data_IF_233162014538
#
_entry.id   IF_233162014538
#
_cell.length_a   1.000
_cell.length_b   1.000
_cell.length_c   1.000
_cell.angle_alpha   90.00
_cell.angle_beta   90.00
_cell.angle_gamma   90.00
#
_symmetry.space_group_name_H-M   'P 1'
#
loop_
_entity.id
_entity.type
_entity.pdbx_description
1 polymer ?
#
# COMPACT_ATOMS: atom_id res chain seq x y z
N UNK A 1 19.30 -56.68 69.73
CA UNK A 1 18.03 -55.40 69.53
C UNK A 1 18.53 -54.15 68.51
N UNK A 2 18.10 -54.53 67.56
CA UNK A 2 18.72 -53.03 66.30
C UNK A 2 17.72 -52.35 65.84
N UNK A 3 18.06 -51.20 65.90
CA UNK A 3 16.89 -50.08 65.59
C UNK A 3 17.09 -49.38 64.35
N UNK A 4 16.10 -49.50 63.83
CA UNK A 4 15.24 -48.96 62.48
C UNK A 4 15.02 -47.79 62.19
N UNK A 5 15.67 -47.10 62.05
CA UNK A 5 15.13 -45.70 61.75
C UNK A 5 14.77 -45.51 60.26
N UNK A 6 13.42 -44.65 59.94
CA UNK A 6 12.81 -44.57 58.65
C UNK A 6 14.04 -43.30 57.82
N UNK A 7 14.03 -43.25 56.92
CA UNK A 7 14.50 -42.30 55.66
C UNK A 7 12.71 -42.05 55.04
N UNK A 8 13.16 -40.67 55.35
CA UNK A 8 11.78 -39.95 54.86
C UNK A 8 12.77 -39.37 53.33
N UNK A 9 12.01 -39.67 52.30
CA UNK A 9 12.46 -39.22 51.05
C UNK A 9 11.36 -38.31 51.18
N UNK A 10 12.05 -36.76 50.73
CA UNK A 10 11.32 -36.03 50.52
C UNK A 10 11.10 -35.77 48.45
N UNK A 11 10.13 -35.59 48.19
CA UNK A 11 10.08 -35.73 46.70
C UNK A 11 9.68 -34.17 46.25
N UNK A 12 11.33 -33.40 46.21
CA UNK A 12 10.69 -32.14 45.31
C UNK A 12 10.22 -31.83 43.91
N UNK A 13 8.60 -31.48 44.20
CA UNK A 13 8.14 -31.42 43.13
C UNK A 13 8.24 -30.00 42.30
N UNK A 14 9.14 -30.04 41.35
CA UNK A 14 9.85 -29.26 40.51
C UNK A 14 8.43 -28.60 39.64
N UNK A 15 7.76 -27.61 40.07
CA UNK A 15 6.60 -27.06 39.12
C UNK A 15 7.40 -26.45 37.77
N UNK A 16 7.21 -26.41 37.04
CA UNK A 16 7.68 -25.86 35.37
C UNK A 16 6.80 -24.82 35.42
N UNK A 17 6.88 -23.46 35.62
CA UNK A 17 6.50 -22.49 35.49
C UNK A 17 6.87 -22.05 33.82
N UNK A 18 5.96 -22.85 33.07
CA UNK A 18 6.40 -22.16 31.75
C UNK A 18 6.06 -20.45 31.66
N UNK A 19 6.49 -19.59 31.28
CA UNK A 19 6.26 -18.48 30.91
C UNK A 19 5.48 -18.32 29.99
N UNK A 20 4.06 -17.53 30.27
CA UNK A 20 2.76 -17.34 29.58
C UNK A 20 3.61 -15.84 28.94
N UNK A 21 3.78 -16.32 27.69
CA UNK A 21 4.07 -14.84 27.17
C UNK A 21 2.96 -13.79 27.32
N UNK A 22 3.23 -12.75 27.65
CA UNK A 22 2.96 -11.46 28.03
C UNK A 22 2.27 -11.17 26.73
N UNK A 23 1.53 -11.53 26.12
CA UNK A 23 0.18 -10.82 24.63
C UNK A 23 0.10 -9.38 25.57
N UNK A 24 0.86 -8.18 24.72
CA UNK A 24 0.47 -6.93 24.64
C UNK A 24 -0.77 -6.52 24.85
N UNK A 25 -1.62 -6.10 25.94
CA UNK A 25 -2.94 -5.36 25.62
C UNK A 25 -3.12 -5.01 24.84
N UNK A 26 -4.63 -5.41 24.19
CA UNK A 26 -4.90 -4.95 22.89
C UNK A 26 -5.46 -3.29 23.09
N UNK A 27 -4.89 -2.47 22.23
CA UNK A 27 -5.10 -0.57 22.41
C UNK A 27 -6.78 -0.26 22.61
N UNK A 28 -6.83 0.62 22.83
CA UNK A 28 -7.86 1.65 23.03
C UNK A 28 -8.75 1.99 21.72
N UNK A 29 -7.51 1.81 20.99
CA UNK A 29 -7.84 2.14 19.40
C UNK A 29 -6.99 1.98 18.20
N UNK A 30 -7.79 1.77 17.25
CA UNK A 30 -6.51 1.35 15.84
C UNK A 30 -6.80 2.43 15.05
N UNK A 31 -5.72 3.04 14.49
CA UNK A 31 -5.79 4.27 13.42
C UNK A 31 -5.53 3.60 11.61
N UNK A 32 -6.12 3.59 10.94
CA UNK A 32 -5.95 3.44 9.43
C UNK A 32 -6.08 4.73 8.49
N UNK A 33 -5.55 4.28 7.57
CA UNK A 33 -5.56 5.56 6.46
C UNK A 33 -6.37 5.01 5.58
N UNK A 34 -7.28 6.13 4.93
CA UNK A 34 -7.92 5.97 3.93
C UNK A 34 -7.97 6.47 2.92
N UNK A 35 -7.59 6.35 1.37
CA UNK A 35 -7.15 6.99 -0.14
C UNK A 35 -7.87 6.61 -1.34
N UNK A 36 -8.04 7.55 -2.04
CA UNK A 36 -8.63 7.33 -3.31
C UNK A 36 -8.06 6.72 -4.11
N UNK A 37 -6.99 6.18 -3.87
CA UNK A 37 -6.17 5.43 -4.81
C UNK A 37 -6.60 4.02 -4.10
N UNK A 38 -6.84 3.93 -3.44
CA UNK A 38 -7.25 2.35 -2.50
C UNK A 38 -8.91 2.13 -2.13
N UNK A 39 -9.98 2.13 -3.12
CA UNK A 39 -11.38 2.14 -3.22
C UNK A 39 -11.70 1.24 -2.00
N UNK A 40 -11.34 0.33 -1.28
CA UNK A 40 -11.11 -0.97 -0.67
C UNK A 40 -11.62 -0.47 0.31
N UNK A 41 -10.21 0.63 1.07
CA UNK A 41 -10.42 1.23 2.19
C UNK A 41 -11.44 2.49 1.84
N UNK A 42 -12.37 2.60 1.26
CA UNK A 42 -13.55 3.62 0.97
C UNK A 42 -14.17 3.03 1.32
N UNK A 43 -14.36 1.60 1.15
CA UNK A 43 -15.78 0.72 1.24
C UNK A 43 -15.58 0.54 2.93
N UNK A 44 -14.29 -0.22 3.19
CA UNK A 44 -14.51 -0.36 4.42
C UNK A 44 -15.28 0.38 5.37
N UNK A 45 -14.43 2.02 5.74
CA UNK A 45 -14.95 2.82 5.74
C UNK A 45 -16.17 3.34 5.90
N UNK A 46 -16.84 3.53 4.57
CA UNK A 46 -18.26 3.90 4.59
C UNK A 46 -18.97 2.71 5.46
N UNK A 47 -19.07 1.11 5.19
CA UNK A 47 -19.89 0.38 5.44
C UNK A 47 -19.62 0.06 7.37
N UNK A 48 -18.44 0.52 7.92
CA UNK A 48 -18.00 0.91 9.19
C UNK A 48 -18.14 -1.14 9.90
N UNK A 49 -17.08 -1.24 9.00
CA UNK A 49 -17.05 -2.99 8.98
C UNK A 49 -15.71 -3.27 10.18
N UNK A 50 -15.45 -2.50 9.69
CA UNK A 50 -14.06 -2.72 11.00
C UNK A 50 -14.46 -2.15 12.35
N UNK A 51 -15.38 -1.40 12.19
CA UNK A 51 -15.61 -0.69 13.77
C UNK A 51 -16.57 -1.56 14.37
N UNK A 52 -17.57 -2.61 13.83
CA UNK A 52 -18.87 -3.42 13.91
C UNK A 52 -17.99 -4.77 14.86
N UNK A 53 -16.85 -5.16 13.80
CA UNK A 53 -15.87 -6.15 14.38
C UNK A 53 -15.19 -6.01 15.51
N UNK A 54 -14.91 -4.78 15.88
CA UNK A 54 -14.15 -4.21 17.10
C UNK A 54 -14.74 -3.78 17.90
N UNK A 55 -16.02 -3.69 18.02
CA UNK A 55 -17.26 -3.15 18.90
C UNK A 55 -17.29 -3.95 20.65
N UNK A 56 -17.54 -5.05 20.11
CA UNK A 56 -17.62 -6.18 21.30
C UNK A 56 -16.17 -5.64 22.13
N UNK A 57 -14.72 -5.74 21.37
CA UNK A 57 -13.93 -5.44 22.22
C UNK A 57 -13.45 -4.05 22.82
N UNK A 58 -14.19 -3.31 22.26
CA UNK A 58 -14.39 -1.54 23.06
C UNK A 58 -12.98 -0.90 22.27
N UNK A 59 -12.52 -1.43 20.83
CA UNK A 59 -11.45 -0.74 20.45
C UNK A 59 -12.30 0.19 19.42
N UNK A 60 -11.83 1.55 19.47
CA UNK A 60 -12.29 2.94 18.28
C UNK A 60 -11.30 2.57 17.16
N UNK A 61 -12.15 3.01 16.02
CA UNK A 61 -11.38 2.87 14.70
C UNK A 61 -11.63 4.44 14.61
N UNK A 62 -10.00 4.81 13.69
CA UNK A 62 -9.62 5.69 13.68
C UNK A 62 -9.37 6.29 12.10
N UNK A 63 -9.70 6.92 11.16
CA UNK A 63 -9.54 7.09 9.85
C UNK A 63 -8.52 8.40 9.78
N UNK A 64 -7.41 8.18 9.00
CA UNK A 64 -6.82 9.64 8.34
C UNK A 64 -6.44 9.71 6.81
N UNK A 65 -7.08 10.51 6.05
CA UNK A 65 -7.08 10.25 4.65
C UNK A 65 -5.88 11.13 4.79
N UNK A 66 -4.57 9.90 3.04
CA UNK A 66 -3.65 10.27 2.49
C UNK A 66 -3.70 10.11 1.23
N UNK A 67 -2.48 11.38 1.01
CA UNK A 67 -3.02 11.48 -0.42
C UNK A 67 -2.10 10.97 -1.55
N UNK A 68 -1.07 10.04 -0.94
CA UNK A 68 -0.30 9.01 -1.62
C UNK A 68 0.67 8.46 -0.78
N UNK A 69 1.12 6.96 -1.49
CA UNK A 69 2.05 5.98 -0.52
C UNK A 69 3.06 6.85 0.19
N UNK A 70 3.51 8.16 -0.25
CA UNK A 70 5.10 8.64 1.01
C UNK A 70 3.71 9.32 1.79
N UNK A 71 2.94 9.83 2.44
CA UNK A 71 2.27 10.29 3.23
C UNK A 71 1.53 9.11 3.99
N UNK A 72 1.35 8.38 3.58
CA UNK A 72 0.52 6.99 4.12
C UNK A 72 1.85 6.58 4.81
N UNK A 73 3.12 6.59 4.26
CA UNK A 73 4.04 5.51 5.06
C UNK A 73 5.04 6.98 5.99
N UNK A 74 4.97 8.34 5.69
CA UNK A 74 5.36 9.28 6.97
C UNK A 74 4.13 9.13 7.89
N UNK A 75 2.81 9.13 7.90
CA UNK A 75 1.94 8.45 9.08
C UNK A 75 2.22 7.22 9.44
N UNK A 76 2.64 6.52 9.02
CA UNK A 76 2.52 4.96 9.71
C UNK A 76 4.13 5.03 10.49
N UNK A 77 5.47 6.27 10.11
CA UNK A 77 6.45 6.30 10.56
C UNK A 77 6.76 6.75 11.89
N UNK A 78 5.62 7.80 11.63
CA UNK A 78 5.41 8.60 12.84
C UNK A 78 4.51 8.41 13.83
N UNK A 79 4.16 7.11 13.90
CA UNK A 79 3.20 6.69 15.12
C UNK A 79 1.43 7.26 14.71
N UNK A 80 1.55 7.73 13.54
CA UNK A 80 -0.11 8.60 13.23
C UNK A 80 -1.07 7.61 13.32
N UNK A 81 -0.38 6.47 12.31
CA UNK A 81 -1.76 5.46 11.97
C UNK A 81 -0.76 4.09 12.50
N UNK A 82 -1.38 3.51 12.60
CA UNK A 82 -0.83 1.93 12.83
C UNK A 82 -0.95 0.82 11.16
N UNK A 83 -1.94 0.99 10.52
CA UNK A 83 -2.00 0.75 9.19
C UNK A 83 -2.08 1.79 8.11
N UNK A 84 -1.06 1.23 6.96
CA UNK A 84 -0.51 2.60 5.73
C UNK A 84 -0.96 1.35 4.00
N UNK A 85 -1.89 1.78 3.96
CA UNK A 85 -2.21 1.60 2.33
C UNK A 85 -1.21 2.65 1.08
N UNK A 86 -0.64 1.47 0.78
CA UNK A 86 0.69 1.80 -0.13
C UNK A 86 0.98 1.23 -1.24
N UNK A 87 1.62 1.80 -2.46
CA UNK A 87 2.20 0.98 -3.21
C UNK A 87 3.36 0.02 -2.71
N UNK A 88 3.28 -1.24 -3.52
CA UNK A 88 4.70 -2.08 -3.11
C UNK A 88 5.95 -1.67 -3.06
N UNK A 89 5.78 -0.83 -3.80
CA UNK A 89 7.45 -0.38 -4.32
C UNK A 89 7.89 0.74 -3.88
N UNK A 90 6.82 1.66 -3.42
CA UNK A 90 7.00 2.79 -2.32
C UNK A 90 7.26 2.20 -0.79
N UNK A 91 7.06 0.81 -0.56
CA UNK A 91 7.05 0.34 0.21
C UNK A 91 8.33 -0.34 0.72
N UNK A 92 9.42 -0.73 -0.67
CA UNK A 92 10.38 -1.49 -0.50
C UNK A 92 11.40 -0.15 -0.45
N UNK A 93 11.20 0.62 -1.23
CA UNK A 93 11.87 2.17 -0.85
C UNK A 93 12.02 2.65 0.56
N UNK A 94 10.45 2.60 1.44
CA UNK A 94 10.96 2.87 2.45
C UNK A 94 11.69 2.01 3.59
N UNK A 95 11.23 0.52 3.21
CA UNK A 95 12.25 -0.25 3.91
C UNK A 95 13.80 -0.52 3.77
N UNK A 96 14.12 -0.22 2.57
CA UNK A 96 15.21 -0.43 2.21
C UNK A 96 15.99 1.52 2.97
N UNK A 97 15.48 2.18 3.49
CA UNK A 97 15.98 3.23 3.85
C UNK A 97 15.37 3.45 5.53
N UNK A 98 15.12 1.94 6.02
CA UNK A 98 15.86 1.81 7.41
C UNK A 98 13.94 1.94 7.84
N UNK A 99 13.22 2.29 7.20
CA UNK A 99 11.59 2.33 7.87
C UNK A 99 11.22 0.10 8.34
N UNK A 100 10.87 0.52 9.29
CA UNK A 100 10.65 -1.17 9.94
C UNK A 100 8.79 -1.37 9.82
N UNK A 101 8.56 -1.34 7.91
CA UNK A 101 7.40 -1.37 7.44
C UNK A 101 7.45 -3.44 7.15
N UNK A 102 6.14 -3.66 7.29
CA UNK A 102 6.08 -5.20 7.05
C UNK A 102 4.69 -4.90 6.18
N UNK A 103 4.56 -5.55 5.17
CA UNK A 103 3.53 -6.22 4.50
C UNK A 103 2.68 -7.33 4.61
N UNK A 104 1.49 -6.74 4.84
CA UNK A 104 0.55 -8.05 5.52
C UNK A 104 -0.46 -8.36 4.66
N UNK A 105 -0.56 -7.63 3.75
CA UNK A 105 -2.13 -8.10 2.54
C UNK A 105 -2.06 -7.65 1.33
N UNK A 106 -2.50 -7.58 0.04
CA UNK A 106 -2.74 -6.85 -0.74
C UNK A 106 -3.95 -7.00 -1.16
N UNK A 107 -3.72 -5.57 -1.16
CA UNK A 107 -5.77 -4.86 -1.40
C UNK A 107 -6.01 -4.91 -3.19
N UNK A 108 -4.83 -5.26 -4.06
CA UNK A 108 -5.25 -4.64 -5.41
C UNK A 108 -3.89 -4.98 -6.76
N UNK A 109 -4.16 -5.35 -7.34
CA UNK A 109 -2.70 -5.07 -8.33
C UNK A 109 -3.63 -3.92 -9.59
N UNK A 110 -3.31 -3.14 -9.27
CA UNK A 110 -4.08 -1.50 -10.15
C UNK A 110 -3.16 -1.18 -11.01
N UNK A 111 -3.72 -0.80 -12.85
CA UNK A 111 -2.54 0.40 -13.39
C UNK A 111 -3.11 1.29 -13.16
N UNK A 112 -2.78 2.09 -12.04
CA UNK A 112 -3.06 3.49 -11.32
C UNK A 112 -2.46 4.35 -11.98
N UNK A 113 -1.11 4.10 -12.47
CA UNK A 113 0.14 5.24 -12.64
C UNK A 113 0.27 4.99 -14.67
N UNK A 114 0.44 5.88 -15.25
CA UNK A 114 0.80 6.50 -16.40
C UNK A 114 2.24 7.38 -16.68
N UNK A 115 2.39 7.65 -18.01
CA UNK A 115 2.73 8.87 -18.34
C UNK A 115 2.02 9.83 -19.16
N UNK A 116 1.25 10.94 -18.71
CA UNK A 116 0.65 11.61 -19.44
C UNK A 116 1.26 13.23 -19.60
N UNK A 117 0.69 13.76 -20.42
CA UNK A 117 0.68 14.78 -21.19
C UNK A 117 -0.36 15.43 -22.22
N UNK A 118 0.02 16.56 -22.25
CA UNK A 118 -1.45 17.97 -22.65
C UNK A 118 -1.89 17.01 -23.42
N UNK A 119 -3.24 17.53 -24.15
CA UNK A 119 -3.80 16.92 -25.74
C UNK A 119 -3.46 17.07 -26.79
N UNK A 120 -2.70 18.40 -27.06
CA UNK A 120 -2.16 19.06 -28.14
C UNK A 120 -0.57 19.03 -27.95
N UNK A 121 0.27 18.31 -26.77
CA UNK A 121 1.66 18.17 -26.98
C UNK A 121 2.37 17.77 -27.95
N UNK A 122 3.52 18.38 -28.16
CA UNK A 122 3.96 17.50 -29.44
C UNK A 122 4.87 15.85 -29.02
N UNK A 123 4.89 16.05 -27.54
CA UNK A 123 5.68 14.84 -27.07
C UNK A 123 4.72 13.84 -27.44
N UNK A 124 5.65 12.56 -28.52
CA UNK A 124 4.79 11.58 -28.98
C UNK A 124 5.71 10.02 -28.51
N UNK A 125 6.74 10.20 -27.59
CA UNK A 125 7.63 9.20 -27.53
C UNK A 125 7.96 9.18 -26.07
N UNK A 126 8.73 8.73 -25.61
CA UNK A 126 9.96 8.41 -24.24
C UNK A 126 11.05 9.54 -24.09
N UNK A 127 11.23 9.17 -25.61
CA UNK A 127 12.45 10.06 -26.22
C UNK A 127 12.52 11.38 -26.00
N UNK A 128 10.77 11.92 -26.18
CA UNK A 128 10.80 13.55 -26.28
C UNK A 128 10.78 13.64 -24.90
N UNK A 129 11.10 13.43 -23.91
CA UNK A 129 11.11 13.31 -22.21
C UNK A 129 12.30 14.23 -22.00
N UNK A 130 13.50 13.98 -23.10
CA UNK A 130 14.57 14.62 -23.11
C UNK A 130 14.37 15.67 -22.62
N UNK A 131 15.07 16.85 -21.43
CA UNK A 131 15.16 18.39 -21.36
C UNK A 131 13.77 18.88 -21.09
N UNK A 132 12.93 17.85 -20.87
CA UNK A 132 11.29 17.95 -20.50
C UNK A 132 11.24 18.54 -19.09
N UNK A 133 10.18 19.57 -18.52
CA UNK A 133 9.51 19.55 -17.07
C UNK A 133 8.53 18.18 -16.89
N UNK A 134 8.82 17.75 -15.92
CA UNK A 134 7.62 16.37 -15.38
C UNK A 134 7.34 16.47 -14.24
N UNK A 135 6.21 16.66 -13.89
CA UNK A 135 5.88 16.56 -12.76
C UNK A 135 5.72 15.13 -12.12
N UNK A 136 5.94 14.77 -11.00
CA UNK A 136 6.18 13.56 -10.48
C UNK A 136 5.90 13.48 -8.58
N UNK A 137 5.17 12.51 -7.87
CA UNK A 137 5.39 12.54 -6.75
C UNK A 137 6.62 11.65 -6.14
N UNK A 138 7.60 12.48 -5.61
CA UNK A 138 8.61 11.61 -4.65
C UNK A 138 7.79 10.49 -3.94
N UNK A 139 8.90 9.46 -3.76
CA UNK A 139 8.16 8.20 -2.70
C UNK A 139 7.08 7.17 -2.90
N UNK A 140 6.47 7.87 -4.17
CA UNK A 140 5.18 6.95 -4.54
C UNK A 140 5.77 6.26 -5.70
N UNK A 141 4.49 5.36 -6.61
CA UNK A 141 4.70 4.50 -7.63
C UNK A 141 4.75 5.34 -9.19
N UNK A 142 4.15 6.38 -9.06
CA UNK A 142 4.20 7.51 -10.31
C UNK A 142 5.82 8.15 -10.20
N UNK A 143 6.03 7.93 -9.36
CA UNK A 143 7.32 8.49 -9.33
C UNK A 143 8.97 7.34 -9.69
N UNK A 144 8.55 6.42 -9.40
CA UNK A 144 9.48 5.24 -9.60
C UNK A 144 8.63 4.61 -10.91
N UNK A 145 7.92 4.83 -11.48
CA UNK A 145 7.25 4.45 -12.99
C UNK A 145 7.94 5.40 -13.71
N UNK A 146 8.19 6.63 -13.55
CA UNK A 146 8.68 7.75 -14.00
C UNK A 146 10.07 7.19 -14.65
N UNK A 147 10.70 7.18 -13.51
CA UNK A 147 12.48 6.73 -13.69
C UNK A 147 12.33 5.40 -14.38
N UNK A 148 11.48 4.26 -14.18
CA UNK A 148 11.99 3.18 -15.03
C UNK A 148 11.17 3.62 -16.63
N UNK A 149 10.65 3.98 -16.86
CA UNK A 149 9.99 4.77 -17.85
C UNK A 149 11.22 5.44 -18.66
N UNK A 150 11.44 6.32 -18.15
CA UNK A 150 12.49 6.76 -18.47
C UNK A 150 13.99 5.91 -18.89
N UNK A 151 14.71 5.13 -18.42
CA UNK A 151 15.47 3.80 -18.40
C UNK A 151 15.41 3.18 -20.03
N UNK A 152 13.72 2.87 -19.94
CA UNK A 152 13.43 1.88 -21.37
C UNK A 152 13.78 3.17 -22.45
N UNK A 153 13.52 4.24 -22.61
CA UNK A 153 14.26 5.23 -23.59
C UNK A 153 15.89 5.28 -23.77
N UNK A 154 16.15 4.89 -22.69
CA UNK A 154 17.88 4.99 -22.40
C UNK A 154 17.99 6.61 -21.82
N UNK A 155 17.07 7.11 -21.11
CA UNK A 155 17.32 8.50 -19.92
C UNK A 155 17.14 7.99 -18.62
N UNK A 156 17.92 9.07 -17.74
CA UNK A 156 18.04 9.26 -16.39
C UNK A 156 17.25 9.93 -16.33
N UNK A 157 17.24 10.22 -14.31
CA UNK A 157 16.37 11.83 -14.57
C UNK A 157 17.52 12.71 -14.27
N UNK A 158 18.53 12.55 -15.00
CA UNK A 158 19.60 13.96 -15.20
C UNK A 158 19.41 14.56 -16.57
N UNK A 159 18.28 13.86 -16.59
CA UNK A 159 17.78 13.99 -18.32
C UNK A 159 16.58 15.09 -18.46
N UNK A 160 16.11 14.96 -17.31
CA UNK A 160 15.00 15.79 -17.49
C UNK A 160 14.86 16.87 -16.15
N UNK A 161 13.92 17.56 -16.12
CA UNK A 161 13.41 18.35 -14.80
C UNK A 161 11.99 17.98 -13.84
N UNK A 162 12.72 16.75 -13.13
CA UNK A 162 11.49 16.53 -12.35
C UNK A 162 11.05 17.26 -11.08
N UNK A 163 9.97 17.81 -11.58
CA UNK A 163 9.13 18.27 -10.28
C UNK A 163 8.44 17.62 -9.16
N UNK A 164 8.73 18.15 -8.46
CA UNK A 164 8.34 17.08 -7.18
C UNK A 164 6.37 17.61 -6.70
N UNK A 165 5.77 17.24 -6.87
CA UNK A 165 4.15 17.79 -6.73
C UNK A 165 3.36 16.69 -6.28
N UNK A 166 2.48 16.79 -5.19
CA UNK A 166 1.39 15.89 -4.77
C UNK A 166 0.67 15.41 -6.18
N UNK A 167 0.06 14.39 -5.95
CA UNK A 167 -0.69 14.12 -7.40
C UNK A 167 -1.73 15.16 -7.61
N UNK A 168 -2.43 15.89 -6.81
CA UNK A 168 -3.49 16.72 -7.26
C UNK A 168 -2.65 17.94 -7.97
N UNK A 169 -1.81 18.34 -7.31
CA UNK A 169 -1.39 19.72 -8.02
C UNK A 169 -0.18 19.54 -8.90
N UNK A 170 0.19 17.88 -9.37
CA UNK A 170 0.68 17.63 -10.95
C UNK A 170 -0.35 17.08 -11.70
N UNK A 171 -1.85 17.00 -11.84
CA UNK A 171 -2.71 17.35 -12.44
C UNK A 171 -2.66 18.37 -12.84
N UNK A 172 -2.75 19.32 -12.05
CA UNK A 172 -2.70 20.96 -12.04
C UNK A 172 -1.99 21.55 -13.05
N UNK A 173 -0.91 21.12 -12.69
CA UNK A 173 0.14 21.93 -13.21
C UNK A 173 0.84 21.36 -14.80
N UNK A 174 -0.17 20.00 -15.17
CA UNK A 174 -0.02 19.80 -16.32
C UNK A 174 -1.02 20.26 -16.98
N UNK A 175 -2.37 20.40 -16.74
CA UNK A 175 -3.42 20.87 -17.31
C UNK A 175 -3.26 22.65 -17.67
N UNK A 176 -2.61 22.70 -16.82
CA UNK A 176 -2.05 24.69 -17.12
C UNK A 176 -0.61 24.80 -17.76
N UNK A 177 -0.06 23.80 -18.47
CA UNK A 177 1.19 23.66 -18.46
C UNK A 177 2.52 24.48 -17.91
N UNK A 178 2.20 23.95 -16.90
CA UNK A 178 3.39 24.28 -16.23
C UNK A 178 4.53 23.67 -16.24
N UNK A 179 3.79 22.00 -16.38
CA UNK A 179 5.02 21.00 -16.57
C UNK A 179 4.58 20.49 -18.10
N UNK A 180 5.29 19.44 -19.13
CA UNK A 180 5.53 19.32 -20.19
C UNK A 180 4.58 18.06 -19.97
N UNK A 181 5.07 17.33 -19.06
CA UNK A 181 4.00 15.76 -18.57
C UNK A 181 3.92 15.47 -17.52
N UNK A 182 3.22 14.67 -16.87
CA UNK A 182 2.94 14.14 -15.28
C UNK A 182 2.85 12.62 -14.93
N UNK A 183 4.11 12.45 -14.38
CA UNK A 183 3.80 11.12 -14.16
C UNK A 183 2.26 10.89 -13.06
N UNK A 184 1.19 10.35 -13.20
CA UNK A 184 0.40 10.50 -12.76
C UNK A 184 -0.38 9.55 -11.94
N UNK A 185 -1.22 10.12 -10.96
CA UNK A 185 -2.02 8.46 -10.25
C UNK A 185 -3.53 8.79 -10.71
N UNK A 186 -4.31 7.51 -10.78
CA UNK A 186 -5.58 7.62 -10.50
C UNK A 186 -5.88 7.45 -9.16
N UNK A 187 -7.26 8.76 -8.89
CA UNK A 187 -8.19 8.85 -10.13
C UNK A 187 -7.94 10.12 -10.89
N UNK A 188 -6.90 10.85 -10.05
CA UNK A 188 -6.25 12.52 -10.64
C UNK A 188 -6.33 12.10 -11.78
N UNK A 189 -5.80 10.99 -12.52
CA UNK A 189 -4.64 10.95 -13.78
C UNK A 189 -6.11 10.22 -14.60
N UNK A 190 -7.13 9.79 -14.14
CA UNK A 190 -8.04 8.99 -14.81
C UNK A 190 -9.13 10.56 -15.33
N UNK A 191 -9.67 11.61 -14.26
CA UNK A 191 -9.58 12.66 -14.55
C UNK A 191 -9.29 13.70 -15.38
N UNK A 192 -8.12 13.64 -15.32
CA UNK A 192 -7.11 14.98 -16.46
C UNK A 192 -7.26 14.04 -18.18
N UNK A 193 -7.36 13.21 -18.21
CA UNK A 193 -8.02 12.29 -19.39
C UNK A 193 -9.45 12.97 -19.68
N UNK A 194 -10.14 12.33 -18.79
CA UNK A 194 -11.87 13.11 -18.86
C UNK A 194 -11.98 14.31 -19.13
N UNK A 195 -11.69 14.92 -18.32
CA UNK A 195 -11.73 16.61 -18.46
C UNK A 195 -11.00 17.54 -18.87
N UNK A 196 -9.57 17.21 -18.73
CA UNK A 196 -9.12 17.73 -19.82
C UNK A 196 -8.65 17.56 -20.91
N UNK A 197 -8.66 16.01 -21.29
CA UNK A 197 -8.28 15.39 -22.43
C UNK A 197 -6.76 15.24 -22.57
N UNK A 198 -6.33 15.13 -21.34
CA UNK A 198 -4.81 14.38 -21.32
C UNK A 198 -4.46 13.34 -22.12
N UNK A 199 -3.50 13.05 -23.03
CA UNK A 199 -3.08 11.62 -23.78
C UNK A 199 -2.23 10.82 -22.70
N UNK A 200 -2.30 9.70 -22.60
CA UNK A 200 -1.58 9.05 -21.79
C UNK A 200 -0.50 8.66 -22.94
N UNK A 201 0.64 9.23 -22.40
CA UNK A 201 2.24 8.89 -23.50
C UNK A 201 2.75 7.45 -23.10
N UNK A 202 2.78 7.25 -21.82
CA UNK A 202 3.03 5.71 -21.93
C UNK A 202 2.29 5.46 -20.94
N UNK A 203 2.17 3.51 -20.91
CA UNK A 203 1.50 2.95 -20.20
C UNK A 203 2.19 1.67 -20.01
N UNK A 204 2.37 1.26 -19.12
CA UNK A 204 2.91 -0.28 -18.49
C UNK A 204 2.43 -0.66 -17.48
N UNK A 205 1.58 -1.94 -17.61
CA UNK A 205 0.96 -2.40 -16.21
C UNK A 205 2.59 -3.19 -14.99
N UNK A 206 3.09 -3.89 -15.81
CA UNK A 206 4.25 -4.35 -15.25
C UNK A 206 5.30 -3.30 -14.44
N UNK A 207 4.77 -1.96 -14.75
CA UNK A 207 6.04 -1.01 -14.09
C UNK A 207 4.65 0.19 -12.85
N UNK A 208 3.69 -0.81 -12.82
CA UNK A 208 2.72 -0.45 -11.76
C UNK A 208 3.01 -1.42 -10.67
N UNK A 209 2.95 -1.17 -9.36
CA UNK A 209 3.42 -2.11 -8.62
C UNK A 209 1.81 -2.76 -7.78
N UNK A 210 1.41 -3.27 -6.81
CA UNK A 210 0.40 -3.78 -6.13
C UNK A 210 0.39 -2.56 -4.85
N UNK A 211 -1.35 -2.34 -4.82
CA UNK A 211 -1.76 -1.68 -3.66
C UNK A 211 -1.52 -2.19 -2.47
N UNK A 212 -0.91 -2.32 -1.14
CA UNK A 212 -0.67 -2.97 -0.51
C UNK A 212 -0.98 -2.41 1.04
N UNK A 213 -1.14 -3.26 2.06
CA UNK A 213 -1.63 -2.88 3.73
C UNK A 213 0.07 -3.31 4.03
N UNK A 214 0.17 -2.48 4.87
CA UNK A 214 1.34 -2.08 6.15
C UNK A 214 1.76 -1.83 7.42
N UNK A 215 1.79 -2.37 8.17
CA UNK A 215 2.01 -1.92 9.57
C UNK A 215 3.64 -2.26 9.62
N UNK A 216 3.84 -1.47 11.29
CA UNK A 216 5.43 -1.74 11.87
C UNK A 216 5.65 -2.99 11.98
N UNK A 217 7.31 -3.07 12.18
CA UNK A 217 7.81 -4.70 12.40
C UNK A 217 7.35 -5.01 14.21
N UNK A 218 7.12 -3.68 15.06
CA UNK A 218 6.77 -3.25 16.28
C UNK A 218 5.47 -4.05 16.94
N UNK A 219 4.45 -3.28 15.85
CA UNK A 219 2.73 -3.40 15.73
C UNK A 219 2.81 -4.88 15.36
N UNK A 220 3.17 -5.42 14.20
CA UNK A 220 2.97 -7.33 14.00
C UNK A 220 3.66 -7.42 14.91
N UNK A 221 4.06 -7.78 15.92
CA UNK A 221 4.80 -8.51 16.92
C UNK A 221 4.08 -8.13 17.58
N UNK A 222 3.83 -7.50 18.58
CA UNK A 222 2.89 -7.23 19.25
C UNK A 222 1.42 -7.40 19.27
N UNK A 223 0.54 -7.43 18.04
CA UNK A 223 -0.98 -6.82 17.86
C UNK A 223 -1.36 -8.00 16.53
N UNK A 224 -0.84 -9.19 16.60
CA UNK A 224 -0.82 -10.05 15.41
C UNK A 224 -2.25 -10.37 15.62
N UNK A 225 -3.87 -10.47 16.67
CA UNK A 225 -4.43 -11.20 16.51
C UNK A 225 -5.07 -9.82 15.60
N UNK A 226 -4.94 -8.38 16.29
CA UNK A 226 -5.87 -7.17 15.58
C UNK A 226 -5.32 -7.51 14.06
N UNK A 227 -4.60 -7.25 14.03
CA UNK A 227 -4.08 -7.03 13.04
C UNK A 227 -4.75 -8.55 11.78
N UNK A 228 -5.22 -9.71 12.06
CA UNK A 228 -5.39 -10.59 11.42
C UNK A 228 -7.63 -10.44 11.58
N UNK A 229 -7.81 -9.72 12.00
CA UNK A 229 -8.94 -8.90 12.38
C UNK A 229 -8.92 -8.00 11.67
N UNK A 230 -8.33 -6.97 11.31
CA UNK A 230 -8.07 -6.18 10.01
C UNK A 230 -8.00 -6.64 8.92
N UNK A 231 -7.21 -7.35 8.19
CA UNK A 231 -6.89 -8.37 6.84
C UNK A 231 -8.73 -8.76 6.97
N UNK A 232 -9.30 -9.40 7.69
CA UNK A 232 -10.33 -9.49 7.91
C UNK A 232 -11.29 -8.87 6.93
N UNK A 233 -11.20 -7.72 7.50
CA UNK A 233 -11.96 -6.44 7.63
C UNK A 233 -12.21 -5.91 6.41
N UNK A 234 -10.45 -5.84 5.85
CA UNK A 234 -10.35 -5.41 4.17
C UNK A 234 -11.00 -6.94 3.42
N UNK A 235 -10.60 -7.88 3.72
CA UNK A 235 -11.36 -8.81 2.82
C UNK A 235 -12.37 -8.67 2.23
N UNK A 236 -13.54 -9.13 3.55
CA UNK A 236 -14.79 -8.40 3.26
C UNK A 236 -15.13 -7.26 2.56
N UNK A 237 -14.44 -5.74 2.47
CA UNK A 237 -14.63 -4.92 1.83
C UNK A 237 -14.27 -5.29 0.13
N UNK A 238 -13.17 -6.00 -0.16
CA UNK A 238 -12.65 -6.09 -1.02
C UNK A 238 -13.77 -7.21 -1.71
N UNK A 239 -14.22 -8.11 -1.31
CA UNK A 239 -15.61 -9.32 -1.88
C UNK A 239 -16.63 -8.22 -1.96
N UNK A 240 -17.04 -7.11 -1.24
CA UNK A 240 -18.22 -6.74 -1.28
C UNK A 240 -17.77 -5.65 -2.60
N UNK A 241 -16.69 -4.86 -2.54
CA UNK A 241 -15.75 -3.81 -4.20
C UNK A 241 -16.10 -4.69 -5.37
N UNK A 242 -15.80 -6.34 -5.04
CA UNK A 242 -16.29 -7.00 -6.58
C UNK A 242 -17.45 -7.12 -6.89
N UNK A 243 -18.49 -7.40 -5.70
CA UNK A 243 -19.82 -8.15 -5.65
C UNK A 243 -20.74 -6.35 -6.48
N UNK A 244 -20.21 -5.50 -6.23
CA UNK A 244 -20.78 -4.40 -6.07
C UNK A 244 -19.99 -3.01 -6.61
N UNK A 245 -19.42 -3.65 -8.10
CA UNK A 245 -18.44 -2.24 -8.61
C UNK A 245 -19.57 -0.89 -9.29
N UNK A 246 -20.17 -0.99 -9.32
CA UNK A 246 -21.57 0.31 -9.79
C UNK A 246 -21.48 1.34 -8.41
N UNK A 247 -21.98 0.52 -7.29
CA UNK A 247 -21.91 1.13 -5.75
C UNK A 247 -20.20 1.90 -5.30
N UNK A 248 -19.33 0.80 -5.39
CA UNK A 248 -17.59 0.81 -5.44
C UNK A 248 -17.60 2.70 -5.75
N UNK A 249 -17.70 2.67 -7.47
CA UNK A 249 -17.55 3.49 -8.08
C UNK A 249 -18.35 4.92 -7.92
N UNK A 250 -19.76 4.62 -7.41
CA UNK A 250 -20.14 6.07 -6.86
C UNK A 250 -20.08 6.47 -5.40
N UNK A 251 -19.39 5.44 -4.67
CA UNK A 251 -18.76 5.58 -3.08
C UNK A 251 -17.28 6.83 -3.73
N UNK A 252 -16.44 6.30 -4.77
CA UNK A 252 -15.25 6.42 -4.85
C UNK A 252 -15.73 8.01 -5.41
N UNK A 253 -16.52 8.56 -6.66
CA UNK A 253 -17.05 9.68 -7.07
C UNK A 253 -17.75 10.69 -5.90
N UNK A 254 -18.06 10.54 -4.76
CA UNK A 254 -18.42 10.97 -3.93
C UNK A 254 -17.71 11.59 -2.44
N UNK A 255 -16.87 10.68 -2.18
CA UNK A 255 -15.66 10.70 -1.37
C UNK A 255 -14.65 11.71 -2.11
N UNK A 256 -14.27 11.72 -3.72
CA UNK A 256 -13.10 12.08 -4.30
C UNK A 256 -13.60 13.93 -4.27
N UNK A 257 -15.09 13.52 -4.53
CA UNK A 257 -15.80 14.66 -5.13
C UNK A 257 -15.59 14.86 -6.92
N UNK A 258 -15.63 13.74 -7.42
CA UNK A 258 -15.21 13.56 -8.74
C UNK A 258 -16.55 12.78 -9.67
N UNK A 259 -16.89 13.32 -11.44
CA UNK A 259 -17.65 12.80 -12.00
C UNK A 259 -17.54 11.05 -11.77
N UNK A 260 -18.91 10.36 -11.81
CA UNK A 260 -18.60 9.11 -11.66
C UNK A 260 -18.10 8.29 -13.24
N UNK A 261 -18.41 8.69 -13.87
CA UNK A 261 -17.01 8.52 -14.97
C UNK A 261 -15.54 7.84 -15.14
N UNK A 262 -15.25 8.91 -14.10
CA UNK A 262 -13.64 9.14 -13.26
C UNK A 262 -13.87 7.83 -12.53
N UNK A 263 -14.73 7.56 -12.07
CA UNK A 263 -14.50 7.08 -10.59
C UNK A 263 -14.39 5.30 -11.70
N UNK A 264 -15.31 5.21 -12.30
CA UNK A 264 -15.70 3.90 -13.08
C UNK A 264 -14.06 3.95 -14.00
N UNK A 265 -13.36 4.62 -14.45
CA UNK A 265 -12.06 4.42 -15.34
C UNK A 265 -11.10 3.77 -14.37
N UNK A 266 -10.65 4.64 -13.32
CA UNK A 266 -10.03 3.90 -12.19
C UNK A 266 -10.54 2.53 -12.08
N UNK A 267 -11.62 2.35 -11.36
CA UNK A 267 -11.59 0.72 -11.14
C UNK A 267 -11.58 0.15 -12.27
N UNK A 268 -11.78 0.26 -13.49
CA UNK A 268 -11.39 -0.65 -14.65
C UNK A 268 -10.14 -0.98 -14.86
N UNK A 269 -9.64 -0.67 -14.12
CA UNK A 269 -8.15 -0.56 -14.35
C UNK A 269 -7.27 -1.52 -12.81
N UNK A 270 -8.10 -1.71 -11.94
CA UNK A 270 -8.27 -1.97 -11.08
C UNK A 270 -8.36 -3.80 -10.70
N UNK A 271 -7.53 -4.66 -10.51
CA UNK A 271 -7.75 -6.32 -10.56
C UNK A 271 -7.75 -6.25 -8.64
N UNK A 272 -8.69 -7.21 -8.42
CA UNK A 272 -8.76 -6.98 -6.61
C UNK A 272 -8.88 -8.73 -6.31
N UNK A 273 -8.45 -9.47 -7.65
CA UNK A 273 -8.47 -11.15 -7.48
C UNK A 273 -7.61 -11.51 -6.70
N UNK A 274 -6.60 -11.27 -6.38
CA UNK A 274 -5.59 -11.99 -5.49
C UNK A 274 -5.17 -10.99 -3.80
N UNK A 275 -5.84 -11.21 -3.10
CA UNK A 275 -5.24 -10.35 -1.71
C UNK A 275 -4.51 -11.22 -1.30
N UNK A 276 -4.06 -12.46 -1.02
CA UNK A 276 -2.70 -12.79 -0.75
C UNK A 276 -1.56 -12.68 -1.25
N UNK A 277 -0.62 -11.93 -0.26
CA UNK A 277 0.92 -11.72 -0.40
C UNK A 277 1.70 -13.03 -0.45
N UNK A 278 2.22 -13.38 -1.72
CA UNK A 278 2.94 -14.53 -2.17
C UNK A 278 4.16 -14.68 -2.78
N UNK A 279 4.58 -15.50 -3.54
CA UNK A 279 5.78 -15.32 -4.46
C UNK A 279 5.44 -14.57 -5.62
N UNK A 280 4.76 -14.05 -6.51
CA UNK A 280 4.34 -13.26 -7.59
C UNK A 280 4.60 -11.89 -7.08
N UNK A 281 4.16 -11.18 -6.22
CA UNK A 281 4.42 -10.24 -5.36
C UNK A 281 5.87 -9.74 -5.13
N UNK A 282 6.59 -11.04 -4.30
CA UNK A 282 8.45 -10.77 -4.06
C UNK A 282 8.83 -11.38 -5.41
N UNK A 283 8.20 -11.88 -6.61
CA UNK A 283 9.08 -11.73 -7.62
C UNK A 283 8.89 -10.55 -8.69
N UNK A 284 7.47 -9.93 -8.44
CA UNK A 284 7.72 -8.36 -8.93
C UNK A 284 8.40 -7.49 -8.29
N UNK A 285 8.37 -7.19 -6.95
CA UNK A 285 8.52 -6.33 -6.36
C UNK A 285 10.58 -6.52 -6.49
N UNK A 286 11.10 -7.52 -6.56
CA UNK A 286 12.48 -7.83 -6.89
C UNK A 286 12.76 -7.51 -8.47
N UNK A 287 12.00 -7.88 -9.19
CA UNK A 287 12.68 -7.21 -10.47
C UNK A 287 12.10 -5.85 -10.97
N UNK A 288 11.52 -5.30 -9.64
CA UNK A 288 11.24 -3.71 -9.81
C UNK A 288 12.22 -2.72 -9.40
N UNK A 289 12.89 -3.27 -8.13
CA UNK A 289 13.62 -3.24 -6.87
C UNK A 289 15.31 -2.71 -7.07
N UNK A 290 15.53 -2.90 -8.68
CA UNK A 290 16.89 -2.46 -8.98
C UNK A 290 16.75 -0.60 -9.35
N UNK A 291 15.94 -0.23 -9.73
CA UNK A 291 15.78 1.14 -10.36
C UNK A 291 16.22 2.26 -8.91
N UNK A 292 15.86 1.60 -7.39
CA UNK A 292 16.85 1.91 -6.15
C UNK A 292 17.37 2.49 -6.34
N UNK A 293 18.50 1.01 -6.49
CA UNK A 293 19.86 1.51 -6.68
C UNK A 293 20.91 2.51 -8.01
N UNK A 294 19.84 2.17 -9.37
CA UNK A 294 20.50 2.77 -10.61
C UNK A 294 19.90 3.79 -10.47
N UNK A 295 18.87 4.64 -9.77
CA UNK A 295 18.39 5.90 -9.34
C UNK A 295 19.15 6.24 -8.22
N UNK A 296 20.14 6.09 -7.33
CA UNK A 296 20.48 6.31 -6.06
C UNK A 296 19.64 6.62 -4.51
N UNK A 297 18.36 5.69 -5.18
CA UNK A 297 17.48 6.08 -4.15
C UNK A 297 17.44 5.78 -2.38
N UNK A 298 18.63 4.71 -2.86
CA UNK A 298 18.79 4.15 -1.59
C UNK A 298 20.80 3.87 -1.49
N UNK A 299 21.03 3.56 -0.44
CA UNK A 299 22.60 3.38 -0.60
C UNK A 299 22.89 2.42 -1.04
N UNK A 300 24.59 3.41 -1.90
CA UNK A 300 25.36 2.09 -2.53
C UNK A 300 25.56 0.65 -1.78
N UNK A 301 25.36 -0.56 -2.52
CA UNK A 301 25.35 -1.62 -1.88
C UNK A 301 24.41 -2.16 -0.96
N UNK A 302 22.94 -1.34 -1.19
CA UNK A 302 22.09 -2.13 -0.38
C UNK A 302 21.66 -3.68 -0.77
N UNK A 303 21.46 -4.60 -0.22
CA UNK A 303 20.57 -5.90 -1.02
C UNK A 303 18.90 -5.72 -0.96
N UNK A 304 18.54 -4.89 -2.41
CA UNK A 304 17.49 -4.73 -2.31
C UNK A 304 16.30 -5.93 -2.36
N UNK A 305 16.46 -7.20 -2.86
CA UNK A 305 16.34 -8.58 -2.85
C UNK A 305 15.74 -9.05 -1.86
N UNK A 306 17.04 -8.84 -0.45
CA UNK A 306 16.39 -9.45 0.82
C UNK A 306 15.89 -8.22 1.25
N UNK A 307 15.71 -7.00 1.29
CA UNK A 307 14.42 -6.03 1.55
C UNK A 307 13.20 -6.57 1.12
N UNK A 308 13.19 -7.12 0.04
CA UNK A 308 11.69 -7.59 -0.62
C UNK A 308 11.63 -8.84 0.43
N UNK A 309 12.32 -9.44 0.64
CA UNK A 309 12.35 -10.70 1.47
C UNK A 309 11.40 -9.87 2.79
N UNK A 310 12.32 -9.54 3.26
CA UNK A 310 11.94 -8.74 4.79
C UNK A 310 10.74 -8.19 5.01
N UNK A 311 10.46 -7.65 3.43
CA UNK A 311 9.35 -6.81 3.91
C UNK A 311 7.66 -7.37 3.72
N UNK A 312 7.40 -8.72 2.93
CA UNK A 312 6.35 -9.46 2.76
C UNK A 312 6.15 -10.53 4.07
N UNK A 313 5.07 -10.37 4.49
CA UNK A 313 4.99 -10.80 5.50
C UNK A 313 3.28 -12.08 5.47
N UNK A 314 3.46 -12.92 4.45
CA UNK A 314 1.90 -13.73 4.54
C UNK A 314 1.15 -14.48 5.53
N UNK A 315 1.85 -14.62 6.71
CA UNK A 315 1.40 -15.76 7.45
C UNK A 315 -0.19 -15.70 7.98
N UNK A 316 -0.35 -14.26 8.53
CA UNK A 316 -1.50 -13.54 9.18
C UNK A 316 -2.84 -13.74 7.93
N UNK A 317 -2.80 -13.15 6.69
CA UNK A 317 -2.97 -13.30 5.31
C UNK A 317 -3.36 -14.65 5.22
N UNK A 318 -2.63 -15.57 5.49
CA UNK A 318 -2.75 -16.96 4.90
C UNK A 318 -4.26 -17.70 5.79
N UNK A 319 -3.99 -17.02 7.09
CA UNK A 319 -5.12 -17.83 7.85
C UNK A 319 -6.08 -17.00 8.24
N UNK A 320 -6.31 -15.95 7.15
CA UNK A 320 -7.94 -15.38 6.87
C UNK A 320 -8.42 -15.53 5.99
N UNK A 321 -7.68 -15.23 4.58
CA UNK A 321 -8.20 -15.33 3.39
C UNK A 321 -8.49 -16.75 3.26
N UNK A 322 -9.62 -16.73 2.33
CA UNK A 322 -10.52 -18.50 2.01
C UNK A 322 -11.04 -19.08 3.05
N UNK A 323 -11.27 -18.18 4.58
CA UNK A 323 -12.09 -18.80 5.46
C UNK A 323 -13.61 -18.01 5.35
N UNK A 324 -14.68 -19.10 5.52
CA UNK A 324 -16.14 -18.18 5.56
C UNK A 324 -16.16 -17.18 6.25
N UNK A 325 -16.63 -16.18 5.43
CA UNK A 325 -16.56 -14.83 6.35
C UNK A 325 -17.48 -15.01 7.53
N UNK A 326 -17.32 -14.48 8.84
CA UNK A 326 -18.62 -14.63 10.20
C UNK A 326 -18.95 -13.70 9.46
N UNK A 327 -20.60 -14.13 9.07
CA UNK A 327 -21.72 -13.14 8.84
C UNK A 327 -22.19 -12.49 10.46
N UNK A 328 -21.72 -10.48 10.02
CA UNK A 328 -22.40 -9.67 10.46
C UNK A 328 -23.53 -9.11 10.82
N UNK A 329 -24.25 -9.70 11.65
CA UNK A 329 -25.74 -10.04 11.66
C UNK A 329 -26.24 -7.96 12.13
#
# INVERSE_FOLDING_TARGET
>A
MKSFKPRYLLAALLAATLPLGTQAAAPKEVRLDYAYYAPTSLVLKDQGILEKRLAAEGIAVKWVFSQGSNRSLEYLNGGSIDFASTAGLAAVLSRANGSPVKTVYIASRPEWTALAVPKDSPIKSLADLKGKKIAATKGTDPYLFLLRSLHTAGLGKGDVEIVHLQHPDGRVALERGDVDAWSGLDPHLAASQLQAGSRLLYRNVEFNSYGVLNVSDSFLKEQPQLIGKVIAAYEEARQWTLAHPQQTAELLAREAKLPLEVAKLQLSRTDFSNPQPGAEHVAALKAAAPILLDEQLVRPGTDVAAVVDQLISPQLAAGVIGQPLAKTE
#
